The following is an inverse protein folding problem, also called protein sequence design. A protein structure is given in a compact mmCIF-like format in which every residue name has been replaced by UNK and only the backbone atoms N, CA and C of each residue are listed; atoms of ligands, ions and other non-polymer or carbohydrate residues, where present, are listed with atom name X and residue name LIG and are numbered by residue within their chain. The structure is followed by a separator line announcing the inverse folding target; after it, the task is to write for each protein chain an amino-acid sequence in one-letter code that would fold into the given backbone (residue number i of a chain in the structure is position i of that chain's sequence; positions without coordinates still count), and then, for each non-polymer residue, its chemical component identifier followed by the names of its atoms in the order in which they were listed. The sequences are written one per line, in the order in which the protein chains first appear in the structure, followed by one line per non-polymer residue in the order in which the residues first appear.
data_IF_552930637428
#
_entry.id   IF_552930637428
#
_cell.length_a   1.000
_cell.length_b   1.000
_cell.length_c   1.000
_cell.angle_alpha   90.00
_cell.angle_beta   90.00
_cell.angle_gamma   90.00
#
_symmetry.space_group_name_H-M   'P 1'
#
loop_
_entity.id
_entity.type
_entity.pdbx_description
1 polymer ?
#
# COMPACT_ATOMS: atom_id res chain seq x y z
N UNK A 1 -31.59 11.18 -18.15
CA UNK A 1 -30.73 10.10 -18.77
C UNK A 1 -30.69 9.44 -16.97
N UNK A 2 -31.56 8.14 -16.92
CA UNK A 2 -30.74 7.58 -15.70
C UNK A 2 -29.98 6.67 -15.77
N UNK A 3 -28.53 7.56 -15.41
CA UNK A 3 -27.36 6.67 -15.30
C UNK A 3 -27.78 5.13 -15.33
N UNK A 4 -27.44 4.14 -16.28
CA UNK A 4 -28.15 2.50 -16.27
C UNK A 4 -26.62 2.21 -14.90
N UNK A 5 -27.06 1.89 -13.47
CA UNK A 5 -26.35 1.42 -12.47
C UNK A 5 -25.65 0.00 -12.86
N UNK A 6 -24.74 -0.32 -12.48
CA UNK A 6 -25.09 -1.78 -12.66
C UNK A 6 -25.28 -2.92 -11.55
N UNK A 7 -25.53 -4.29 -11.89
CA UNK A 7 -26.26 -5.19 -11.02
C UNK A 7 -25.54 -4.67 -10.04
N UNK A 8 -26.12 -5.51 -8.95
CA UNK A 8 -26.17 -6.04 -7.22
C UNK A 8 -24.72 -7.07 -7.50
N UNK A 9 -24.99 -8.20 -8.67
CA UNK A 9 -24.38 -9.30 -8.98
C UNK A 9 -23.00 -8.78 -8.67
N UNK A 10 -22.90 -8.10 -10.21
CA UNK A 10 -21.71 -7.40 -10.78
C UNK A 10 -20.95 -6.92 -9.76
N UNK A 11 -21.39 -6.20 -9.03
CA UNK A 11 -20.87 -5.37 -8.00
C UNK A 11 -19.94 -6.37 -6.81
N UNK A 12 -21.18 -7.12 -6.43
CA UNK A 12 -20.43 -8.35 -5.11
C UNK A 12 -19.63 -9.00 -6.15
N UNK A 13 -19.79 -9.48 -7.12
CA UNK A 13 -18.60 -10.53 -7.56
C UNK A 13 -17.58 -9.35 -7.63
N UNK A 14 -17.07 -8.55 -8.45
CA UNK A 14 -15.90 -7.38 -7.96
C UNK A 14 -15.42 -7.21 -6.61
N UNK A 15 -16.28 -7.32 -5.75
CA UNK A 15 -15.62 -6.92 -4.46
C UNK A 15 -15.09 -8.39 -4.01
N UNK A 16 -15.77 -9.65 -4.42
CA UNK A 16 -15.52 -10.64 -3.84
C UNK A 16 -14.00 -11.12 -4.74
N UNK A 17 -13.41 -10.77 -5.88
CA UNK A 17 -12.45 -10.62 -6.45
C UNK A 17 -11.57 -9.87 -6.70
N UNK A 18 -11.92 -8.50 -5.76
CA UNK A 18 -10.99 -7.36 -6.27
C UNK A 18 -10.92 -6.26 -4.59
N UNK A 19 -11.50 -6.92 -3.66
CA UNK A 19 -12.08 -5.88 -2.73
C UNK A 19 -11.14 -6.05 -1.86
N UNK A 20 -9.74 -7.00 -1.39
CA UNK A 20 -8.44 -7.22 -0.79
C UNK A 20 -7.22 -6.52 -1.78
N UNK A 21 -7.38 -6.41 -2.47
CA UNK A 21 -6.07 -6.12 -3.23
C UNK A 21 -6.77 -4.02 -3.27
N UNK A 22 -8.17 -3.75 -3.38
CA UNK A 22 -8.07 -2.63 -3.17
C UNK A 22 -7.92 -2.22 -1.56
N UNK A 23 -8.48 -2.80 -0.73
CA UNK A 23 -8.44 -2.34 0.44
C UNK A 23 -6.52 -2.02 1.00
N UNK A 24 -6.28 -3.14 0.55
CA UNK A 24 -4.75 -3.67 0.95
C UNK A 24 -3.66 -2.39 0.39
N UNK A 25 -3.77 -1.95 -0.72
CA UNK A 25 -3.43 -0.90 -1.63
C UNK A 25 -3.70 0.48 -0.81
N UNK A 26 -5.25 0.99 -0.22
CA UNK A 26 -5.18 2.04 0.22
C UNK A 26 -4.92 1.61 1.51
N UNK A 27 -4.90 1.03 2.29
CA UNK A 27 -4.30 0.82 3.36
C UNK A 27 -2.53 1.18 3.37
N UNK A 28 -1.80 0.42 2.31
CA UNK A 28 0.02 1.05 2.01
C UNK A 28 -0.26 2.27 1.65
N UNK A 29 -1.21 2.75 0.92
CA UNK A 29 -0.97 4.72 0.38
C UNK A 29 -1.15 5.33 1.74
N UNK A 30 -1.90 4.75 2.71
CA UNK A 30 -2.54 5.86 3.68
C UNK A 30 -2.19 5.39 5.03
N UNK A 31 -2.43 4.40 5.49
CA UNK A 31 -1.47 4.00 7.09
C UNK A 31 -2.39 4.17 7.76
N UNK A 32 -3.62 4.24 7.40
CA UNK A 32 -4.76 4.58 8.47
C UNK A 32 -5.94 4.05 7.93
N UNK A 33 -6.59 2.60 8.88
CA UNK A 33 -7.65 1.62 8.55
C UNK A 33 -8.84 2.69 8.42
N UNK A 34 -9.47 3.51 8.73
CA UNK A 34 -10.56 4.74 8.64
C UNK A 34 -10.65 5.17 7.20
N UNK A 35 -9.43 5.79 6.34
CA UNK A 35 -9.43 6.08 5.53
C UNK A 35 -9.17 5.18 4.42
N UNK A 36 -8.37 4.13 4.38
CA UNK A 36 -8.77 2.60 3.62
C UNK A 36 -10.38 2.35 3.26
N UNK A 37 -10.89 1.99 4.55
CA UNK A 37 -12.45 1.87 4.83
C UNK A 37 -12.92 3.05 3.76
N UNK A 38 -12.63 4.34 4.14
CA UNK A 38 -13.48 4.87 3.39
C UNK A 38 -13.14 5.07 1.86
N UNK A 39 -11.73 4.86 1.37
CA UNK A 39 -11.47 4.57 -0.38
C UNK A 39 -12.31 3.55 -0.73
N UNK A 40 -11.98 2.23 -0.07
CA UNK A 40 -12.64 0.81 -0.52
C UNK A 40 -14.19 1.18 -0.89
N UNK A 41 -15.04 2.35 0.19
CA UNK A 41 -16.22 2.67 -0.83
C UNK A 41 -16.61 3.33 -1.13
N UNK A 42 -16.01 4.43 -1.71
CA UNK A 42 -15.63 5.42 -2.57
C UNK A 42 -15.23 4.66 -4.29
N UNK A 43 -14.51 3.61 -3.95
CA UNK A 43 -14.02 2.89 -5.19
C UNK A 43 -15.25 2.22 -5.62
N UNK A 44 -15.85 1.52 -4.75
CA UNK A 44 -17.20 0.30 -5.48
C UNK A 44 -18.24 1.33 -5.37
N UNK A 45 -18.32 2.42 -4.84
CA UNK A 45 -19.40 3.42 -5.09
C UNK A 45 -19.29 4.32 -6.99
N UNK A 46 -18.17 4.65 -6.92
CA UNK A 46 -17.49 4.31 -8.17
C UNK A 46 -17.98 3.70 -9.35
N UNK A 47 -17.32 2.22 -9.31
CA UNK A 47 -17.94 1.18 -9.95
C UNK A 47 -19.24 1.20 -10.30
N UNK A 48 -19.95 1.32 -9.42
CA UNK A 48 -21.16 0.84 -9.65
C UNK A 48 -21.95 2.33 -10.28
N UNK A 49 -21.44 3.18 -10.60
CA UNK A 49 -21.78 4.42 -11.62
C UNK A 49 -21.38 4.19 -13.22
N UNK A 50 -20.03 3.49 -12.84
CA UNK A 50 -19.04 3.84 -13.82
C UNK A 50 -19.76 2.66 -14.91
N UNK A 51 -19.36 3.14 -16.39
CA UNK A 51 -20.25 2.20 -17.35
C UNK A 51 -18.98 2.02 -18.10
N UNK A 52 -17.82 1.73 -18.06
CA UNK A 52 -16.69 1.44 -18.80
C UNK A 52 -17.07 0.00 -18.82
N UNK A 53 -16.97 -0.70 -20.27
CA UNK A 53 -16.80 -1.94 -20.56
C UNK A 53 -15.78 -2.83 -20.13
N UNK A 54 -15.37 -3.78 -19.34
CA UNK A 54 -14.23 -4.64 -19.12
C UNK A 54 -14.15 -5.42 -19.78
N UNK A 55 -13.01 -5.39 -20.80
CA UNK A 55 -12.45 -6.82 -21.36
C UNK A 55 -12.39 -8.06 -20.77
N UNK A 56 -11.88 -8.29 -19.55
CA UNK A 56 -11.45 -9.01 -18.40
C UNK A 56 -11.40 -8.82 -16.94
N UNK A 57 -11.28 -9.66 -16.43
CA UNK A 57 -10.76 -9.60 -14.74
C UNK A 57 -9.82 -8.51 -14.54
N UNK A 58 -8.98 -8.92 -15.47
CA UNK A 58 -7.41 -7.81 -15.31
C UNK A 58 -7.79 -6.46 -15.62
N UNK A 59 -8.51 -6.28 -16.43
CA UNK A 59 -8.40 -4.47 -16.73
C UNK A 59 -9.64 -4.45 -15.88
N UNK A 60 -10.34 -5.06 -15.49
CA UNK A 60 -11.26 -4.75 -13.94
C UNK A 60 -10.24 -4.11 -12.87
N UNK A 61 -9.58 -5.06 -12.56
CA UNK A 61 -8.73 -4.80 -11.64
C UNK A 61 -8.11 -3.60 -11.63
N UNK A 62 -6.87 -3.68 -12.81
CA UNK A 62 -6.08 -2.51 -12.84
C UNK A 62 -7.05 -1.26 -13.29
N UNK A 63 -8.27 -1.44 -13.69
CA UNK A 63 -9.21 0.24 -13.20
C UNK A 63 -9.36 0.50 -11.88
N UNK A 64 -9.44 -0.38 -11.27
CA UNK A 64 -10.09 -0.26 -9.72
C UNK A 64 -9.04 -0.19 -8.70
N UNK A 65 -7.49 -0.43 -9.50
CA UNK A 65 -6.27 0.08 -8.61
C UNK A 65 -5.91 1.21 -8.97
N UNK A 66 -6.23 1.38 -10.38
CA UNK A 66 -6.13 3.18 -10.68
C UNK A 66 -7.08 4.01 -10.25
N UNK A 67 -8.33 3.37 -9.49
CA UNK A 67 -9.19 4.66 -8.98
C UNK A 67 -8.59 4.98 -7.31
N UNK A 68 -8.00 3.77 -7.01
CA UNK A 68 -7.96 3.90 -5.49
C UNK A 68 -6.55 4.63 -5.38
N UNK A 69 -5.90 4.29 -6.15
CA UNK A 69 -4.21 5.40 -6.03
C UNK A 69 -4.75 7.36 -6.13
N UNK A 70 -5.91 7.64 -7.03
CA UNK A 70 -6.22 8.64 -7.41
C UNK A 70 -7.19 9.19 -6.04
N UNK A 71 -7.51 8.12 -5.39
CA UNK A 71 -8.56 9.01 -4.43
C UNK A 71 -7.62 9.02 -3.18
N UNK A 72 -6.38 7.69 -3.20
CA UNK A 72 -5.69 8.07 -2.17
C UNK A 72 -4.95 9.58 -2.13
N UNK A 73 -4.60 10.07 -3.65
CA UNK A 73 -3.75 11.12 -3.55
C UNK A 73 -4.93 12.19 -3.59
N UNK A 74 -6.08 12.52 -3.61
CA UNK A 74 -6.96 13.47 -3.12
C UNK A 74 -7.08 13.02 -1.82
N UNK A 75 -7.12 12.44 -1.14
CA UNK A 75 -7.37 12.76 1.02
C UNK A 75 -6.45 13.10 0.91
N UNK A 76 -5.33 12.81 0.55
CA UNK A 76 -3.38 13.08 0.89
C UNK A 76 -3.86 14.69 0.46
N UNK A 77 -3.92 15.38 -0.58
CA UNK A 77 -3.88 17.22 -1.02
C UNK A 77 -5.19 17.69 0.02
N UNK A 78 -6.21 16.78 0.48
CA UNK A 78 -7.18 17.52 0.86
C UNK A 78 -6.63 17.56 2.54
N UNK A 79 -6.03 16.67 2.84
CA UNK A 79 -5.64 16.33 4.41
C UNK A 79 -4.47 17.67 4.67
N UNK A 80 -3.95 17.86 3.48
CA UNK A 80 -2.23 18.94 3.42
C UNK A 80 -3.01 20.20 3.54
N UNK A 81 -4.17 20.45 2.92
CA UNK A 81 -5.27 21.98 3.19
C UNK A 81 -5.77 21.99 3.91
N UNK A 82 -6.41 20.83 5.14
CA UNK A 82 -7.09 20.66 6.11
C UNK A 82 -5.67 20.20 7.51
N UNK A 83 -4.55 20.72 7.17
CA UNK A 83 -3.44 20.33 8.37
C UNK A 83 -3.19 22.04 8.37
N UNK A 84 -3.50 23.15 8.98
CA UNK A 84 -3.12 24.16 9.40
C UNK A 84 -3.43 24.42 11.02
N UNK A 85 -4.10 22.90 11.73
CA UNK A 85 -3.99 22.27 12.67
C UNK A 85 -3.41 21.53 13.31
N UNK A 86 -2.39 20.98 14.20
CA UNK A 86 -1.35 19.58 14.35
C UNK A 86 -2.42 18.12 14.62
N UNK A 87 -3.14 18.07 14.16
CA UNK A 87 -4.19 16.44 14.87
C UNK A 87 -2.87 15.48 14.89
N UNK A 88 -2.93 15.31 15.99
CA UNK A 88 -1.97 14.10 16.34
C UNK A 88 -2.36 12.54 15.31
N UNK A 89 -1.98 12.29 14.83
CA UNK A 89 -2.57 10.91 14.14
C UNK A 89 -2.13 9.86 14.97
N UNK A 90 -2.55 9.16 16.42
CA UNK A 90 -2.66 8.27 16.68
C UNK A 90 -2.63 6.89 15.71
N UNK A 91 -0.88 6.21 16.11
CA UNK A 91 -1.41 5.27 15.33
C UNK A 91 -2.37 4.26 15.46
N UNK A 92 -3.07 3.88 15.10
CA UNK A 92 -4.39 3.10 14.52
C UNK A 92 -3.79 1.61 15.25
N UNK A 93 -4.00 1.33 16.75
CA UNK A 93 -3.34 -0.10 17.14
C UNK A 93 -4.47 -1.26 17.22
N UNK A 94 -4.37 -1.41 15.65
CA UNK A 94 -4.92 -2.96 15.69
C UNK A 94 -4.26 -3.51 14.49
N UNK A 95 -2.43 -4.18 15.03
CA UNK A 95 -1.66 -4.98 14.14
C UNK A 95 -2.39 -6.27 14.29
N UNK A 96 -2.54 -6.73 12.86
CA UNK A 96 -2.62 -8.02 12.89
C UNK A 96 -1.46 -8.89 13.62
N UNK A 97 -2.10 -10.04 14.05
CA UNK A 97 -0.80 -10.80 15.02
C UNK A 97 0.32 -11.14 14.96
N UNK A 98 1.23 -10.37 15.52
CA UNK A 98 3.08 -10.72 15.01
C UNK A 98 3.34 -11.48 13.78
N UNK A 99 2.95 -11.60 12.92
CA UNK A 99 3.59 -12.41 12.05
C UNK A 99 5.18 -12.52 11.68
N UNK A 100 5.72 -13.52 11.72
CA UNK A 100 7.23 -13.62 11.03
C UNK A 100 7.69 -12.75 10.25
N UNK A 101 7.28 -11.87 9.79
CA UNK A 101 7.50 -10.92 8.67
C UNK A 101 7.15 -9.28 9.07
N UNK A 102 7.42 -8.91 10.82
CA UNK A 102 6.77 -7.50 10.99
C UNK A 102 7.44 -6.89 10.86
N UNK A 103 9.14 -6.78 11.24
CA UNK A 103 10.06 -6.38 10.79
C UNK A 103 9.91 -5.74 9.29
N UNK A 104 9.98 -6.65 8.23
CA UNK A 104 9.60 -6.35 7.18
C UNK A 104 9.04 -5.21 6.46
N UNK A 105 7.55 -5.78 7.17
CA UNK A 105 6.39 -5.18 6.99
C UNK A 105 6.28 -3.55 7.59
N UNK A 106 6.75 -3.24 8.65
CA UNK A 106 7.16 -1.82 9.28
C UNK A 106 8.13 -1.32 8.29
N UNK A 107 9.31 -1.95 7.85
CA UNK A 107 10.07 -1.63 6.87
C UNK A 107 9.82 -0.44 5.68
N UNK A 108 8.53 -1.68 5.22
CA UNK A 108 8.10 -1.33 3.71
C UNK A 108 7.14 -0.02 4.06
N UNK A 109 6.79 -0.03 5.54
CA UNK A 109 5.67 1.20 5.93
C UNK A 109 6.22 2.62 6.03
N UNK A 110 7.56 2.56 6.07
CA UNK A 110 8.30 3.29 6.60
C UNK A 110 9.26 4.08 5.15
N UNK A 111 9.16 3.12 4.24
CA UNK A 111 9.17 3.79 2.28
C UNK A 111 8.56 4.83 2.50
N UNK A 112 9.05 5.86 1.74
CA UNK A 112 8.15 7.03 0.62
C UNK A 112 6.87 6.52 -0.11
N UNK A 113 6.23 7.00 -0.54
CA UNK A 113 4.97 6.44 -0.76
C UNK A 113 4.94 5.96 -2.27
N UNK A 114 5.86 6.65 -2.92
CA UNK A 114 6.15 6.13 -4.77
C UNK A 114 6.80 4.95 -4.57
N UNK A 115 7.95 4.87 -3.27
CA UNK A 115 8.55 3.29 -3.51
C UNK A 115 7.49 2.36 -3.31
N UNK A 116 6.84 2.45 -1.61
CA UNK A 116 5.97 1.79 -0.88
C UNK A 116 5.06 1.43 -2.07
N UNK A 117 3.90 2.19 -3.18
CA UNK A 117 3.38 1.70 -3.83
C UNK A 117 4.03 0.76 -4.95
N UNK A 118 5.05 0.95 -5.80
CA UNK A 118 5.99 0.02 -6.37
C UNK A 118 6.39 -1.53 -5.60
N UNK A 119 7.09 -0.88 -4.93
CA UNK A 119 6.86 -2.29 -3.95
C UNK A 119 5.68 -3.61 -3.75
N UNK A 120 4.59 -2.74 -3.77
CA UNK A 120 3.32 -3.21 -3.23
C UNK A 120 2.89 -3.85 -4.55
N UNK A 121 2.81 -2.90 -5.19
CA UNK A 121 2.53 -3.53 -6.88
C UNK A 121 2.95 -4.40 -7.45
N UNK A 122 4.32 -4.88 -7.23
CA UNK A 122 5.56 -5.60 -8.13
C UNK A 122 5.29 -6.82 -7.19
N UNK A 123 5.33 -6.59 -6.04
CA UNK A 123 5.79 -7.79 -4.94
C UNK A 123 4.82 -8.51 -4.78
N UNK A 124 3.27 -7.82 -4.18
CA UNK A 124 2.08 -8.48 -3.51
C UNK A 124 1.56 -8.51 -4.58
N UNK A 125 0.53 -7.93 -5.62
CA UNK A 125 0.30 -7.62 -7.09
C UNK A 125 0.84 -8.41 -8.00
N UNK A 126 1.81 -8.26 -8.04
CA UNK A 126 2.30 -9.25 -9.41
C UNK A 126 2.53 -8.83 -10.88
N UNK A 127 2.47 -6.86 -10.67
CA UNK A 127 2.55 -6.28 -11.98
C UNK A 127 3.88 -6.14 -12.48
N UNK A 128 4.23 -6.18 -13.61
CA UNK A 128 5.59 -5.85 -14.35
C UNK A 128 5.83 -3.97 -14.63
N UNK A 129 6.78 -3.70 -14.24
CA UNK A 129 7.54 -2.38 -14.56
C UNK A 129 6.52 -1.87 -15.30
N UNK A 130 6.17 -2.15 -16.62
CA UNK A 130 5.49 -1.58 -17.42
C UNK A 130 3.54 -1.35 -16.77
N UNK A 131 3.11 -2.37 -16.84
CA UNK A 131 1.57 -2.55 -16.06
C UNK A 131 1.92 -1.51 -14.89
N UNK A 132 2.93 -1.27 -13.85
CA UNK A 132 2.58 -0.23 -12.82
C UNK A 132 3.24 1.67 -13.68
N UNK A 133 3.77 1.14 -14.41
CA UNK A 133 3.96 2.40 -15.17
C UNK A 133 2.42 3.55 -15.74
N UNK A 134 1.63 2.64 -16.60
CA UNK A 134 0.36 2.61 -16.45
C UNK A 134 -0.67 2.90 -15.81
N UNK A 135 -0.40 2.15 -14.27
CA UNK A 135 -1.35 2.57 -13.62
C UNK A 135 -1.08 3.63 -12.46
N UNK A 136 0.45 4.05 -12.57
CA UNK A 136 0.70 5.27 -11.77
C UNK A 136 0.78 7.02 -12.55
N UNK A 137 1.18 6.53 -13.38
CA UNK A 137 1.26 7.50 -14.56
C UNK A 137 2.30 7.81 -14.66
N UNK A 138 3.35 7.04 -15.27
CA UNK A 138 4.88 7.60 -15.37
C UNK A 138 5.45 6.60 -16.29
N UNK A 139 6.38 6.55 -16.46
CA UNK A 139 7.53 6.16 -17.38
C UNK A 139 8.03 4.87 -16.67
N UNK A 140 8.28 3.63 -17.07
CA UNK A 140 8.78 2.41 -16.87
C UNK A 140 9.94 2.46 -16.16
N UNK A 141 11.19 3.15 -16.86
CA UNK A 141 12.09 3.45 -16.13
C UNK A 141 12.29 4.44 -14.75
N UNK A 142 11.15 5.53 -14.53
CA UNK A 142 11.00 5.57 -13.02
C UNK A 142 10.09 4.14 -12.14
N UNK A 143 9.38 3.53 -12.66
CA UNK A 143 9.40 2.53 -11.80
C UNK A 143 10.44 1.81 -11.49
N UNK A 144 11.33 1.25 -12.37
CA UNK A 144 12.59 0.47 -12.11
C UNK A 144 13.43 1.26 -11.03
N UNK A 145 13.40 2.60 -11.01
CA UNK A 145 14.49 3.51 -9.89
C UNK A 145 13.82 3.28 -9.04
N UNK A 146 12.54 3.60 -8.66
CA UNK A 146 11.68 3.15 -7.30
C UNK A 146 11.97 2.21 -6.53
N UNK A 147 11.71 1.10 -7.58
CA UNK A 147 11.67 -0.48 -7.08
C UNK A 147 13.34 -0.47 -6.46
N UNK A 148 14.31 -0.23 -7.68
CA UNK A 148 15.92 -0.21 -7.21
C UNK A 148 16.26 0.82 -5.94
N UNK A 149 15.36 1.85 -5.70
CA UNK A 149 15.82 2.61 -4.39
C UNK A 149 14.96 1.86 -2.95
N UNK A 150 14.18 1.10 -3.65
CA UNK A 150 13.08 0.67 -2.80
C UNK A 150 14.10 -0.30 -1.34
N UNK A 151 14.94 -1.07 -2.76
CA UNK A 151 15.69 -2.73 -2.26
C UNK A 151 16.48 -2.09 -1.73
N UNK A 152 17.43 -0.78 -2.33
CA UNK A 152 18.60 -0.30 -1.38
C UNK A 152 17.91 -0.29 0.15
N UNK A 153 16.99 0.89 0.59
CA UNK A 153 16.84 1.11 1.14
C UNK A 153 16.21 0.14 2.64
N UNK A 154 15.28 -0.50 1.99
CA UNK A 154 15.02 -1.85 3.00
C UNK A 154 16.26 -2.86 3.36
N UNK A 155 17.11 -2.90 2.44
CA UNK A 155 18.20 -3.80 3.04
C UNK A 155 19.05 -3.26 3.91
N UNK A 156 19.17 -1.49 3.83
CA UNK A 156 19.52 -1.14 4.58
C UNK A 156 19.31 -0.75 5.96
N UNK A 157 17.96 -0.81 6.02
CA UNK A 157 16.86 -0.79 7.12
C UNK A 157 17.01 -2.19 8.19
N UNK A 158 17.12 -3.42 7.51
CA UNK A 158 17.14 -4.29 7.77
C UNK A 158 18.23 -5.29 8.32
N UNK A 159 19.80 -4.67 7.87
CA UNK A 159 20.42 -4.99 8.25
C UNK A 159 21.44 -4.07 9.52
N UNK A 160 20.45 -3.21 9.45
CA UNK A 160 20.76 -1.98 10.61
C UNK A 160 20.29 -2.61 12.20
N UNK A 161 18.87 -3.11 11.96
CA UNK A 161 18.31 -4.09 13.21
C UNK A 161 18.92 -5.41 13.42
N UNK A 162 19.55 -5.75 12.56
CA UNK A 162 20.76 -6.73 12.84
C UNK A 162 21.66 -6.63 13.71
N UNK A 163 21.90 -5.68 13.49
CA UNK A 163 23.75 -4.67 14.47
C UNK A 163 22.85 -4.26 15.78
N UNK A 164 21.52 -4.17 15.69
CA UNK A 164 21.38 -3.76 16.95
C UNK A 164 21.12 -4.57 17.73
N UNK A 165 20.53 -5.52 17.46
CA UNK A 165 20.35 -6.96 18.27
C UNK A 165 21.79 -7.77 19.03
N UNK A 166 22.89 -8.02 17.59
CA UNK A 166 24.00 -8.53 17.98
C UNK A 166 24.86 -7.41 19.24
N UNK A 167 24.69 -6.35 19.84
CA UNK A 167 24.82 -5.21 20.26
C UNK A 167 24.50 -5.40 21.86
N UNK A 168 23.24 -6.22 22.18
CA UNK A 168 22.35 -6.24 23.19
C UNK A 168 22.90 -7.72 24.14
N UNK A 169 24.14 -8.52 23.07
CA UNK A 169 24.34 -9.49 24.13
C UNK A 169 25.60 -9.33 25.37
N UNK A 170 25.09 -9.15 26.55
CA UNK A 170 26.18 -8.78 27.61
C UNK A 170 27.32 -10.00 27.12
N UNK A 171 28.37 -9.45 27.10
CA UNK A 171 29.65 -10.10 27.79
C UNK A 171 29.91 -10.60 28.91
N UNK A 172 29.52 -11.88 28.67
CA UNK A 172 29.66 -12.86 30.51
C UNK A 172 31.00 -12.45 30.51
N UNK A 173 31.09 -12.15 31.89
CA UNK A 173 32.29 -11.76 32.90
C UNK A 173 32.78 -12.74 32.62
N UNK A 174 34.60 -12.36 32.43
CA UNK A 174 35.69 -13.05 32.24
C UNK A 174 36.31 -13.73 33.90
N UNK A 175 35.83 -15.37 33.60
CA UNK A 175 36.45 -16.26 34.53
C UNK A 175 37.66 -16.25 34.93
N UNK A 176 38.58 -15.21 36.02
CA UNK A 176 39.71 -15.39 36.28
C UNK A 176 39.41 -16.64 37.70
N UNK A 177 40.45 -17.82 37.44
CA UNK A 177 40.94 -18.92 37.91
C UNK A 177 42.42 -18.38 38.94
N UNK A 178 42.40 -18.95 40.46
CA UNK A 178 43.38 -18.64 41.16
C UNK A 178 44.96 -19.77 40.49
#
# INVERSE_FOLDING_TARGET
MQSKLRSDEFLRAAMESCGDAVYRLAYCRLGSRADAEDVFQEVFLRLLRDTTEFRDAEHMKAWLLRVTLSRCADLRRSAWFKRTAPLEAAPDAAAPEPDSHEELWQAVRALPDDLRTAVYLHYVEGYSTDEIAGLVGCRPATVRTRLHRARKQLKLDLEGSDDEEYERVPQAAGHESP
#
